data_IF_311741333801
#
_entry.id   IF_311741333801
#
_cell.length_a   1.000
_cell.length_b   1.000
_cell.length_c   1.000
_cell.angle_alpha   90.00
_cell.angle_beta   90.00
_cell.angle_gamma   90.00
#
_symmetry.space_group_name_H-M   'P 1'
#
loop_
_entity.id
_entity.type
_entity.pdbx_description
1 polymer ?
#
# COMPACT_ATOMS: atom_id res chain seq x y z
N UNK A 1 -10.21 -26.64 -39.55
CA UNK A 1 -11.95 -26.59 -39.51
C UNK A 1 -12.36 -26.87 -37.94
N UNK A 2 -12.78 -26.19 -37.10
CA UNK A 2 -13.15 -24.97 -36.93
C UNK A 2 -14.52 -25.80 -36.37
N UNK A 3 -14.88 -25.87 -35.41
CA UNK A 3 -14.98 -25.25 -33.91
C UNK A 3 -15.56 -26.41 -32.76
N UNK A 4 -14.67 -25.87 -31.89
CA UNK A 4 -15.61 -26.03 -30.52
C UNK A 4 -16.53 -24.69 -30.04
N UNK A 5 -17.68 -24.85 -28.78
CA UNK A 5 -17.20 -24.74 -27.55
C UNK A 5 -18.44 -25.99 -26.54
N UNK A 6 -17.90 -26.51 -25.46
CA UNK A 6 -17.69 -26.54 -24.46
C UNK A 6 -18.41 -25.17 -24.18
N UNK A 7 -19.83 -26.25 -23.30
CA UNK A 7 -21.13 -24.82 -22.65
C UNK A 7 -20.06 -25.53 -21.36
N UNK A 8 -19.04 -24.24 -21.06
CA UNK A 8 -18.78 -24.75 -19.28
C UNK A 8 -20.26 -23.98 -18.39
N UNK A 9 -20.21 -25.03 -17.73
CA UNK A 9 -21.57 -24.32 -16.27
C UNK A 9 -21.10 -23.23 -16.01
N UNK A 10 -21.87 -22.28 -16.18
CA UNK A 10 -22.27 -21.03 -15.58
C UNK A 10 -22.71 -21.40 -14.07
N UNK A 11 -21.67 -21.43 -13.18
CA UNK A 11 -21.65 -21.47 -11.52
C UNK A 11 -22.21 -20.20 -11.46
N UNK A 12 -23.43 -20.26 -11.23
CA UNK A 12 -24.39 -18.96 -11.06
C UNK A 12 -23.80 -18.93 -9.33
N UNK A 13 -22.77 -17.97 -9.30
CA UNK A 13 -22.15 -17.19 -8.01
C UNK A 13 -23.38 -15.97 -7.61
N UNK A 14 -23.70 -15.75 -6.41
CA UNK A 14 -24.58 -14.66 -6.09
C UNK A 14 -23.80 -13.51 -5.95
N UNK A 15 -24.38 -12.64 -7.06
CA UNK A 15 -23.98 -11.61 -7.38
C UNK A 15 -24.56 -10.34 -7.31
N UNK A 16 -23.90 -9.28 -6.52
CA UNK A 16 -24.70 -7.72 -5.73
C UNK A 16 -24.05 -6.74 -7.12
N UNK A 17 -24.44 -5.69 -7.58
CA UNK A 17 -24.24 -4.61 -8.36
C UNK A 17 -24.13 -3.21 -7.76
N UNK A 18 -23.15 -2.48 -8.32
CA UNK A 18 -22.93 -1.42 -8.08
C UNK A 18 -23.20 -0.27 -8.92
N UNK A 19 -24.18 0.37 -9.34
CA UNK A 19 -24.37 1.23 -10.09
C UNK A 19 -24.34 2.72 -9.92
N UNK A 20 -23.39 3.47 -10.52
CA UNK A 20 -23.13 5.20 -10.34
C UNK A 20 -24.01 6.06 -10.68
N UNK A 21 -25.01 6.64 -10.01
CA UNK A 21 -25.84 7.74 -9.99
C UNK A 21 -25.06 8.69 -11.08
N UNK A 22 -26.06 9.73 -11.86
CA UNK A 22 -25.73 10.49 -12.75
C UNK A 22 -26.46 11.60 -12.48
N UNK A 23 -26.29 13.03 -12.85
CA UNK A 23 -27.07 13.86 -12.55
C UNK A 23 -28.06 14.07 -13.98
N UNK A 24 -28.21 13.46 -15.24
CA UNK A 24 -28.64 13.09 -16.12
C UNK A 24 -30.26 11.89 -15.67
N UNK A 25 -30.14 11.12 -14.66
CA UNK A 25 -30.94 10.44 -13.79
C UNK A 25 -30.76 9.12 -14.89
N UNK A 26 -31.95 8.10 -14.73
CA UNK A 26 -31.20 6.72 -15.54
C UNK A 26 -32.68 6.94 -16.19
N UNK A 27 -32.38 5.99 -17.44
CA UNK A 27 -33.39 5.52 -18.16
C UNK A 27 -34.47 4.87 -17.56
N UNK A 28 -35.90 4.58 -18.02
CA UNK A 28 -37.26 3.58 -17.08
C UNK A 28 -36.23 2.08 -17.22
N UNK A 29 -35.17 1.89 -17.65
CA UNK A 29 -34.71 0.41 -17.91
C UNK A 29 -32.99 0.44 -17.69
N UNK A 30 -32.28 0.33 -16.84
CA UNK A 30 -31.12 0.06 -16.71
C UNK A 30 -30.47 -1.29 -17.54
N UNK A 31 -30.02 -1.93 -17.95
CA UNK A 31 -28.93 -3.10 -17.83
C UNK A 31 -27.99 -3.29 -17.12
N UNK A 32 -27.83 -3.87 -16.47
CA UNK A 32 -26.37 -4.66 -15.74
C UNK A 32 -25.55 -5.25 -16.29
N UNK A 33 -26.08 -5.76 -17.30
CA UNK A 33 -25.06 -6.37 -18.13
C UNK A 33 -23.76 -5.30 -19.28
N UNK A 34 -24.22 -3.50 -18.81
CA UNK A 34 -23.74 -2.64 -19.46
C UNK A 34 -22.64 -2.05 -18.31
N UNK A 35 -22.76 -2.77 -17.00
CA UNK A 35 -21.37 -2.39 -16.64
C UNK A 35 -20.30 -2.15 -16.84
N UNK A 36 -19.21 -1.30 -16.91
CA UNK A 36 -17.77 -1.43 -17.27
C UNK A 36 -17.21 -0.66 -16.28
N UNK A 37 -17.38 -0.51 -15.41
CA UNK A 37 -16.31 0.25 -14.36
C UNK A 37 -16.43 1.62 -14.20
N UNK A 38 -16.99 2.41 -15.52
CA UNK A 38 -17.30 3.98 -15.32
C UNK A 38 -18.39 4.29 -15.11
N UNK A 39 -19.41 2.94 -15.09
CA UNK A 39 -21.21 3.31 -14.82
C UNK A 39 -21.46 2.56 -13.74
N UNK A 40 -20.44 1.91 -12.97
CA UNK A 40 -20.80 1.06 -12.07
C UNK A 40 -20.34 -0.60 -12.58
N UNK A 41 -20.28 -1.60 -11.73
CA UNK A 41 -19.83 -2.87 -11.64
C UNK A 41 -20.46 -4.11 -11.01
N UNK A 42 -20.24 -5.40 -11.06
CA UNK A 42 -20.54 -6.36 -10.45
C UNK A 42 -19.47 -7.20 -9.26
N UNK A 43 -20.42 -7.57 -8.38
CA UNK A 43 -19.30 -8.26 -7.02
C UNK A 43 -20.11 -9.22 -7.30
N UNK A 44 -19.00 -10.26 -7.71
CA UNK A 44 -19.13 -11.54 -7.32
C UNK A 44 -18.81 -12.50 -6.05
N UNK A 45 -19.98 -13.29 -5.81
CA UNK A 45 -19.54 -14.00 -4.48
C UNK A 45 -18.52 -15.31 -4.54
N UNK A 46 -18.31 -15.88 -3.61
CA UNK A 46 -17.24 -16.82 -3.46
C UNK A 46 -17.85 -18.02 -3.93
N UNK A 47 -18.73 -18.42 -3.11
CA UNK A 47 -19.32 -20.14 -3.58
C UNK A 47 -21.28 -20.03 -3.83
N UNK A 48 -21.33 -20.68 -4.66
CA UNK A 48 -23.05 -20.82 -4.46
C UNK A 48 -23.13 -21.11 -2.88
N UNK A 49 -24.54 -21.07 -2.51
CA UNK A 49 -25.19 -21.46 -1.16
C UNK A 49 -23.99 -20.63 0.04
N UNK A 50 -23.36 -19.45 -0.72
CA UNK A 50 -22.84 -18.54 0.39
C UNK A 50 -23.75 -17.78 1.21
N UNK A 51 -25.07 -17.60 0.14
CA UNK A 51 -25.62 -16.12 0.53
C UNK A 51 -25.08 -14.70 0.66
N UNK A 52 -23.99 -14.81 -0.38
CA UNK A 52 -23.21 -13.59 -0.29
C UNK A 52 -24.25 -12.21 -1.42
N UNK A 53 -24.48 -11.36 -0.42
CA UNK A 53 -25.71 -10.18 -0.82
C UNK A 53 -27.08 -9.92 0.30
N UNK A 54 -27.32 -11.38 0.41
CA UNK A 54 -28.16 -11.38 1.01
C UNK A 54 -28.79 -9.72 1.72
N UNK A 55 -27.43 -9.21 2.42
CA UNK A 55 -27.68 -7.83 2.43
C UNK A 55 -26.83 -6.75 2.42
N UNK A 56 -27.10 -6.19 1.69
CA UNK A 56 -25.77 -4.87 1.07
C UNK A 56 -26.76 -3.63 1.70
N UNK A 57 -25.68 -2.26 2.02
CA UNK A 57 -26.00 -1.32 2.24
C UNK A 57 -24.76 -0.63 2.07
N UNK A 58 -25.04 1.05 1.73
CA UNK A 58 -23.69 2.09 1.47
C UNK A 58 -23.40 1.97 3.09
N UNK A 59 -21.95 1.75 3.40
CA UNK A 59 -21.33 1.77 4.66
C UNK A 59 -20.76 3.19 4.78
N UNK A 60 -21.27 4.38 4.42
CA UNK A 60 -20.26 5.53 4.48
C UNK A 60 -18.88 5.74 4.73
N UNK A 61 -18.07 6.48 4.58
CA UNK A 61 -16.41 6.29 4.42
C UNK A 61 -16.42 5.69 5.65
N UNK A 62 -15.61 4.10 5.71
CA UNK A 62 -14.99 3.79 6.66
C UNK A 62 -13.34 3.61 6.75
N UNK A 63 -12.90 4.13 5.98
CA UNK A 63 -11.33 4.47 5.86
C UNK A 63 -11.33 5.87 5.50
N UNK A 64 -11.81 6.77 5.76
CA UNK A 64 -11.83 8.43 5.68
C UNK A 64 -11.26 9.06 4.95
N UNK A 65 -11.27 8.23 3.66
CA UNK A 65 -11.19 8.72 2.76
C UNK A 65 -11.59 9.40 1.77
N UNK A 66 -12.75 10.03 2.13
CA UNK A 66 -13.89 10.57 1.56
C UNK A 66 -15.06 10.09 0.86
N UNK A 67 -14.94 9.03 0.21
CA UNK A 67 -15.75 8.55 -0.93
C UNK A 67 -16.30 7.31 0.12
N UNK A 68 -17.87 7.47 -0.16
CA UNK A 68 -18.44 6.63 0.59
C UNK A 68 -18.09 4.56 -0.01
N UNK A 69 -18.13 4.04 1.21
CA UNK A 69 -17.83 2.62 0.47
C UNK A 69 -19.25 1.77 1.06
N UNK A 70 -19.51 0.49 0.46
CA UNK A 70 -20.66 -0.17 0.52
C UNK A 70 -19.95 -1.51 1.38
N UNK A 71 -21.08 -2.53 2.16
CA UNK A 71 -20.71 -3.48 2.82
C UNK A 71 -22.03 -4.46 2.59
N UNK A 72 -21.23 -5.36 2.27
CA UNK A 72 -22.13 -6.88 1.92
C UNK A 72 -22.41 -7.99 2.55
N UNK A 73 -23.08 -8.87 3.13
CA UNK A 73 -23.42 -9.36 4.18
C UNK A 73 -23.38 -11.00 3.25
N UNK A 74 -22.62 -11.77 4.00
CA UNK A 74 -23.21 -13.11 3.36
C UNK A 74 -23.46 -14.05 4.69
N UNK A 75 -24.39 -14.48 4.89
CA UNK A 75 -24.88 -15.17 6.42
C UNK A 75 -24.09 -16.71 6.25
N UNK A 76 -24.20 -16.89 5.33
CA UNK A 76 -23.84 -18.79 5.24
C UNK A 76 -22.50 -18.96 6.04
N UNK A 77 -21.64 -18.26 5.00
CA UNK A 77 -20.05 -18.18 5.93
C UNK A 77 -19.94 -17.33 7.08
N UNK A 78 -21.21 -16.85 7.43
CA UNK A 78 -20.60 -16.03 8.81
C UNK A 78 -19.65 -14.34 8.59
N UNK A 79 -19.79 -14.52 7.52
CA UNK A 79 -19.08 -13.31 6.89
C UNK A 79 -19.24 -12.06 5.95
N UNK A 80 -18.68 -11.20 6.54
CA UNK A 80 -19.01 -9.89 5.69
C UNK A 80 -17.98 -8.93 5.25
N UNK A 81 -18.52 -8.72 3.83
CA UNK A 81 -17.03 -7.54 2.99
C UNK A 81 -17.57 -6.28 2.98
N UNK A 82 -16.45 -5.55 3.40
CA UNK A 82 -16.23 -4.37 2.77
C UNK A 82 -15.49 -3.91 1.86
N UNK A 83 -15.92 -3.47 0.66
CA UNK A 83 -15.83 -2.59 -0.57
C UNK A 83 -15.03 -1.15 -0.66
N UNK A 84 -13.98 -0.85 -0.42
CA UNK A 84 -13.62 0.61 -0.01
C UNK A 84 -14.40 1.84 -1.62
N UNK A 85 -14.81 2.92 -1.62
CA UNK A 85 -15.00 3.56 -2.35
C UNK A 85 -13.74 3.90 -3.30
N UNK A 86 -14.05 4.45 -4.52
CA UNK A 86 -12.51 5.11 -5.39
C UNK A 86 -12.67 6.09 -5.98
N UNK A 87 -12.03 6.85 -6.42
CA UNK A 87 -12.43 7.94 -8.02
C UNK A 87 -11.81 7.46 -8.81
N UNK A 88 -10.99 6.42 -8.91
CA UNK A 88 -10.76 5.36 -10.07
C UNK A 88 -11.50 4.64 -10.65
N UNK A 89 -11.03 4.37 -12.33
CA UNK A 89 -12.12 3.73 -12.82
C UNK A 89 -12.20 2.14 -12.11
N UNK A 90 -13.08 1.52 -11.43
CA UNK A 90 -13.53 -0.07 -11.15
C UNK A 90 -13.16 -1.11 -11.99
N UNK A 91 -13.19 -2.47 -12.05
CA UNK A 91 -12.75 -3.00 -13.12
C UNK A 91 -14.19 -3.36 -12.64
N UNK A 92 -14.74 -4.03 -14.28
CA UNK A 92 -16.10 -4.47 -14.57
C UNK A 92 -16.63 -5.45 -13.97
N UNK A 93 -15.95 -6.09 -13.20
CA UNK A 93 -16.18 -7.37 -11.65
C UNK A 93 -14.76 -7.39 -10.76
N UNK A 94 -15.50 -7.30 -9.52
CA UNK A 94 -14.86 -7.50 -8.34
C UNK A 94 -15.42 -8.69 -8.09
N UNK A 95 -13.86 -9.59 -7.36
CA UNK A 95 -14.53 -11.34 -6.28
C UNK A 95 -14.11 -11.13 -5.30
N UNK A 96 -14.93 -11.41 -4.19
CA UNK A 96 -14.91 -11.44 -3.35
C UNK A 96 -13.25 -12.24 -2.67
N UNK A 97 -13.59 -12.97 -3.44
CA UNK A 97 -12.33 -14.67 -3.39
C UNK A 97 -10.96 -13.96 -3.22
N UNK A 98 -10.80 -12.82 -3.86
CA UNK A 98 -9.44 -11.92 -4.20
C UNK A 98 -9.70 -10.73 -3.93
N UNK A 99 -10.35 -10.54 -2.66
CA UNK A 99 -9.99 -8.94 -2.29
C UNK A 99 -9.07 -8.11 -1.60
N UNK A 100 -7.96 -7.44 -2.12
CA UNK A 100 -6.85 -6.96 -1.51
C UNK A 100 -7.17 -5.99 -0.70
N UNK A 101 -6.49 -5.86 0.03
CA UNK A 101 -6.46 -4.71 1.55
C UNK A 101 -6.25 -3.17 1.04
N UNK A 102 -6.27 -3.14 -0.35
CA UNK A 102 -6.64 -1.75 -0.55
C UNK A 102 -7.88 -1.59 -1.46
N UNK A 103 -8.90 -2.70 -1.83
CA UNK A 103 -10.04 -2.55 -2.26
C UNK A 103 -11.21 -2.45 -1.30
N UNK A 104 -10.31 -3.07 0.04
CA UNK A 104 -11.97 -3.53 1.05
C UNK A 104 -11.03 -4.51 1.93
N UNK A 105 -11.80 -5.12 3.12
CA UNK A 105 -12.04 -6.24 4.16
C UNK A 105 -13.19 -6.81 4.43
N UNK A 106 -12.41 -8.23 5.04
CA UNK A 106 -13.70 -9.02 5.37
C UNK A 106 -13.61 -8.91 7.09
N UNK A 107 -14.69 -8.90 7.20
CA UNK A 107 -15.37 -9.39 8.68
C UNK A 107 -15.62 -10.84 9.05
N UNK A 108 -15.47 -11.52 9.56
CA UNK A 108 -15.67 -12.55 10.07
C UNK A 108 -16.18 -12.67 11.54
N UNK A 109 -17.66 -13.52 11.26
CA UNK A 109 -17.97 -13.53 13.01
C UNK A 109 -17.64 -14.73 13.47
N UNK A 110 -17.85 -14.81 14.67
CA UNK A 110 -17.14 -15.90 15.78
C UNK A 110 -17.37 -17.52 15.42
N UNK A 111 -18.25 -17.63 14.73
CA UNK A 111 -18.80 -18.90 13.90
C UNK A 111 -19.89 -18.87 12.93
N UNK A 112 -19.89 -19.77 11.82
CA UNK A 112 -20.27 -19.44 10.54
C UNK A 112 -21.87 -19.84 10.92
N UNK A 113 -22.24 -20.38 11.89
CA UNK A 113 -23.75 -21.01 11.87
C UNK A 113 -24.57 -19.67 12.84
N UNK A 114 -23.50 -18.42 13.91
CA UNK A 114 -24.15 -17.40 14.51
C UNK A 114 -24.90 -16.32 13.05
N UNK A 115 -24.51 -16.22 12.20
CA UNK A 115 -25.00 -15.96 10.96
C UNK A 115 -24.85 -14.66 10.78
N UNK A 116 -22.99 -13.82 11.20
CA UNK A 116 -23.00 -12.73 11.05
C UNK A 116 -23.18 -12.67 9.78
N UNK A 117 -23.51 -11.19 9.39
CA UNK A 117 -23.83 -11.05 7.81
C UNK A 117 -25.83 -11.32 7.23
N UNK A 118 -25.98 -11.08 8.03
CA UNK A 118 -27.13 -11.44 7.91
C UNK A 118 -28.12 -10.29 7.71
N UNK A 119 -27.83 -9.42 8.22
CA UNK A 119 -28.04 -7.98 7.97
C UNK A 119 -26.73 -7.14 8.84
N UNK A 120 -26.72 -6.01 7.75
CA UNK A 120 -25.41 -5.33 7.70
C UNK A 120 -25.86 -3.66 7.01
N UNK A 121 -25.84 -2.54 7.70
CA UNK A 121 -25.76 -0.99 7.94
C UNK A 121 -24.36 -0.30 7.77
N UNK A 122 -24.40 0.91 7.64
CA UNK A 122 -23.95 1.81 8.77
C UNK A 122 -24.12 2.28 9.69
N UNK A 123 -23.54 2.73 10.60
CA UNK A 123 -24.16 3.11 11.96
C UNK A 123 -23.65 4.11 11.92
N UNK A 124 -23.18 5.31 10.69
CA UNK A 124 -22.59 6.43 10.94
C UNK A 124 -21.29 6.44 12.12
N UNK A 125 -20.46 7.95 12.19
CA UNK A 125 -20.12 8.01 13.16
C UNK A 125 -20.37 7.74 15.09
N UNK A 126 -20.23 7.02 15.37
CA UNK A 126 -21.21 6.20 16.56
C UNK A 126 -20.14 6.64 17.70
N UNK A 127 -18.57 7.00 17.50
CA UNK A 127 -17.80 7.29 18.19
C UNK A 127 -17.49 8.24 18.62
N UNK A 128 -17.49 9.67 17.34
CA UNK A 128 -17.40 10.78 17.60
C UNK A 128 -15.78 11.57 16.60
N UNK A 129 -15.19 10.15 15.88
CA UNK A 129 -14.04 10.48 15.40
C UNK A 129 -13.87 10.98 13.90
N UNK A 130 -14.76 11.36 13.48
CA UNK A 130 -15.27 11.53 11.73
C UNK A 130 -15.48 10.51 10.97
N UNK A 131 -15.29 9.42 11.28
CA UNK A 131 -15.23 8.20 10.33
C UNK A 131 -16.46 7.59 10.49
N UNK A 132 -17.28 7.20 9.27
CA UNK A 132 -18.10 6.00 9.57
C UNK A 132 -18.12 4.92 10.22
N UNK A 133 -18.91 4.44 11.19
CA UNK A 133 -19.15 3.03 11.13
C UNK A 133 -19.58 2.47 10.70
N UNK A 134 -19.50 0.86 11.16
CA UNK A 134 -20.20 -0.38 10.75
C UNK A 134 -21.21 -1.22 11.68
N UNK A 135 -22.23 -1.78 11.57
CA UNK A 135 -23.03 -2.60 12.03
C UNK A 135 -23.17 -3.90 11.52
N UNK A 136 -23.20 -4.87 12.01
CA UNK A 136 -23.22 -6.13 11.76
C UNK A 136 -24.13 -7.31 12.49
N UNK A 137 -25.64 -7.49 12.04
CA UNK A 137 -26.35 -8.86 12.96
C UNK A 137 -25.58 -9.86 12.63
N UNK A 138 -25.80 -10.73 13.74
CA UNK A 138 -25.46 -12.15 13.72
C UNK A 138 -26.75 -13.08 14.78
N UNK A 139 -28.01 -13.02 14.21
CA UNK A 139 -29.03 -13.49 14.81
C UNK A 139 -29.12 -14.57 15.62
N UNK A 140 -28.19 -15.56 15.30
CA UNK A 140 -28.03 -16.97 15.89
C UNK A 140 -27.20 -17.07 16.72
N UNK A 141 -26.16 -16.13 17.19
CA UNK A 141 -25.41 -16.25 17.71
C UNK A 141 -25.72 -16.47 19.35
N UNK A 142 -24.79 -17.33 20.23
CA UNK A 142 -25.23 -17.89 21.66
C UNK A 142 -24.62 -17.09 22.09
N UNK A 143 -24.64 -16.15 22.78
CA UNK A 143 -24.36 -15.06 23.68
C UNK A 143 -24.61 -15.53 25.22
N UNK A 144 -23.59 -15.71 26.42
CA UNK A 144 -23.66 -16.17 27.88
C UNK A 144 -24.30 -17.68 27.96
N UNK A 145 -24.31 -18.40 26.69
CA UNK A 145 -24.77 -19.71 26.42
C UNK A 145 -26.54 -19.98 26.58
N UNK A 146 -26.85 -18.68 26.06
CA UNK A 146 -28.04 -18.98 25.49
C UNK A 146 -28.56 -19.03 24.00
N UNK A 147 -29.40 -19.57 23.69
CA UNK A 147 -29.19 -20.50 22.20
C UNK A 147 -29.89 -19.45 21.63
N UNK A 148 -29.47 -18.89 19.93
CA UNK A 148 -30.32 -18.09 19.59
C UNK A 148 -30.34 -16.42 19.92
N UNK A 149 -30.07 -16.17 20.70
CA UNK A 149 -30.10 -14.87 21.36
C UNK A 149 -29.87 -13.85 20.60
N UNK A 150 -28.67 -13.87 19.98
CA UNK A 150 -28.37 -13.21 18.96
C UNK A 150 -27.37 -12.18 19.36
N UNK A 151 -26.65 -11.74 18.53
CA UNK A 151 -25.44 -10.64 18.75
C UNK A 151 -25.51 -9.62 17.68
N UNK A 152 -24.59 -8.18 18.13
CA UNK A 152 -25.17 -7.36 16.91
C UNK A 152 -23.49 -6.80 17.34
N UNK A 153 -22.64 -6.63 16.26
CA UNK A 153 -21.28 -6.23 16.24
C UNK A 153 -21.00 -4.46 15.50
N UNK A 154 -21.15 -3.79 16.48
CA UNK A 154 -20.74 -2.45 16.03
C UNK A 154 -18.47 -2.24 15.81
N UNK A 155 -18.58 -1.86 14.29
CA UNK A 155 -16.98 -1.87 14.36
C UNK A 155 -16.82 -0.32 13.95
N UNK A 156 -15.67 0.08 14.57
CA UNK A 156 -14.94 1.19 14.27
C UNK A 156 -14.86 1.31 12.88
N UNK A 157 -15.11 2.44 11.81
CA UNK A 157 -14.29 3.14 10.81
C UNK A 157 -12.80 3.54 11.05
N UNK A 158 -12.01 3.13 10.50
CA UNK A 158 -10.11 3.61 10.67
C UNK A 158 -9.61 4.25 10.02
N UNK A 159 -9.13 5.36 9.43
CA UNK A 159 -8.59 6.16 8.84
C UNK A 159 -6.90 5.80 8.94
N UNK A 160 -6.63 4.89 8.19
CA UNK A 160 -5.59 4.01 8.12
C UNK A 160 -4.32 4.24 7.56
N UNK A 161 -4.10 5.71 8.22
CA UNK A 161 -2.77 6.58 7.81
C UNK A 161 -1.71 5.61 7.81
N UNK A 162 -0.61 5.77 6.91
CA UNK A 162 0.34 5.02 6.57
C UNK A 162 1.66 5.91 6.77
N UNK A 163 2.49 5.96 7.44
CA UNK A 163 3.74 7.04 7.07
C UNK A 163 5.16 5.82 6.67
N UNK A 164 5.62 6.60 5.43
CA UNK A 164 6.27 5.48 4.52
C UNK A 164 7.66 6.05 4.03
N UNK A 165 8.66 5.03 4.09
CA UNK A 165 9.76 5.14 3.45
C UNK A 165 9.69 4.08 2.46
N UNK A 166 10.49 4.39 0.97
CA UNK A 166 10.88 3.76 0.25
C UNK A 166 11.63 2.79 0.44
N UNK A 167 11.96 1.39 0.25
CA UNK A 167 13.06 0.42 0.44
C UNK A 167 14.50 0.90 -0.60
N UNK A 168 15.27 0.85 -0.71
CA UNK A 168 16.46 1.07 -1.21
C UNK A 168 17.69 0.57 -1.09
N UNK A 169 18.52 0.57 -2.25
CA UNK A 169 19.81 0.38 -2.24
C UNK A 169 20.75 1.02 -2.51
N UNK A 170 21.80 1.34 -1.47
CA UNK A 170 22.89 2.14 -1.94
C UNK A 170 24.36 1.48 -1.18
N UNK A 171 25.49 1.99 -2.02
CA UNK A 171 26.95 1.23 -1.57
C UNK A 171 27.38 2.04 -1.26
N UNK A 172 28.71 1.49 0.05
CA UNK A 172 29.54 2.00 0.74
C UNK A 172 29.63 3.68 0.23
N UNK A 173 29.72 4.42 0.77
CA UNK A 173 30.36 5.15 0.73
C UNK A 173 29.80 6.85 0.14
N UNK A 174 28.44 5.83 -0.94
CA UNK A 174 27.04 6.29 -1.13
C UNK A 174 26.18 7.70 -0.46
N UNK A 175 25.80 8.90 -0.88
CA UNK A 175 24.51 9.19 -0.15
C UNK A 175 23.17 8.69 -0.76
N UNK A 176 22.60 8.64 0.75
CA UNK A 176 21.12 7.92 -0.05
C UNK A 176 20.62 8.93 -1.10
N UNK A 177 20.66 10.18 -0.68
CA UNK A 177 19.89 11.20 -1.95
C UNK A 177 21.02 12.34 -2.39
N UNK A 178 21.47 12.27 -3.29
CA UNK A 178 22.41 12.84 -4.22
C UNK A 178 22.11 13.95 -5.38
N UNK A 179 23.06 14.63 -5.68
CA UNK A 179 22.67 15.03 -7.08
C UNK A 179 22.88 13.85 -7.85
N UNK A 180 21.68 13.82 -9.49
CA UNK A 180 22.16 12.81 -10.48
C UNK A 180 22.05 11.26 -10.04
N UNK A 181 20.82 11.38 -8.97
CA UNK A 181 20.49 9.91 -8.24
C UNK A 181 18.73 10.11 -8.99
N UNK A 182 18.24 9.50 -9.42
CA UNK A 182 16.57 9.64 -10.17
C UNK A 182 15.46 9.10 -9.23
N UNK A 183 15.68 8.17 -8.52
CA UNK A 183 14.99 7.57 -7.04
C UNK A 183 15.88 8.55 -5.78
N UNK A 184 15.10 9.45 -5.73
CA UNK A 184 15.11 10.02 -3.90
C UNK A 184 14.45 9.12 -3.11
N UNK A 185 14.96 8.97 -2.00
CA UNK A 185 14.40 8.25 -1.28
C UNK A 185 13.56 9.23 -0.33
N UNK A 186 11.95 9.20 -0.26
CA UNK A 186 11.27 10.05 0.34
C UNK A 186 10.43 9.30 1.26
N UNK A 187 9.92 10.30 2.48
CA UNK A 187 9.27 9.78 3.45
C UNK A 187 7.51 10.26 3.28
N UNK A 188 6.66 9.28 2.81
CA UNK A 188 5.23 9.98 3.02
C UNK A 188 4.25 9.85 3.61
N UNK A 189 3.37 10.56 3.82
CA UNK A 189 2.32 10.40 4.53
C UNK A 189 1.14 9.38 4.00
N UNK A 190 -0.13 8.36 3.99
CA UNK A 190 -0.59 8.54 3.38
C UNK A 190 -1.80 8.97 4.12
N UNK A 191 -3.05 9.67 3.58
CA UNK A 191 -4.09 10.50 3.78
C UNK A 191 -3.77 11.12 5.20
N UNK A 192 -2.94 12.52 4.53
CA UNK A 192 -2.67 13.43 5.16
C UNK A 192 -3.67 14.70 5.77
N UNK A 193 -4.80 14.00 5.51
CA UNK A 193 -5.99 15.13 5.30
C UNK A 193 -6.08 15.48 6.89
N UNK A 194 -5.91 16.70 7.38
CA UNK A 194 -5.70 17.66 8.97
C UNK A 194 -4.49 17.68 9.51
N UNK A 195 -3.68 16.79 9.14
CA UNK A 195 -2.53 16.77 9.91
C UNK A 195 -1.46 17.91 10.13
N UNK A 196 -1.50 18.28 11.32
CA UNK A 196 -0.21 19.68 11.23
C UNK A 196 1.05 18.93 12.31
N UNK A 197 1.24 18.21 12.48
CA UNK A 197 2.30 17.59 13.10
C UNK A 197 2.72 15.94 13.07
N UNK A 198 3.87 15.85 13.06
CA UNK A 198 3.92 14.24 12.78
C UNK A 198 5.19 14.10 13.55
N UNK A 199 5.40 13.03 14.49
CA UNK A 199 6.56 12.69 15.73
C UNK A 199 6.68 11.80 15.22
N UNK A 200 7.84 11.32 14.80
CA UNK A 200 8.25 9.38 15.07
C UNK A 200 10.09 9.57 15.21
N UNK A 201 9.80 8.05 15.25
CA UNK A 201 11.77 7.90 15.63
C UNK A 201 12.27 6.59 14.04
N UNK A 202 13.35 7.35 13.91
CA UNK A 202 13.85 6.55 12.80
C UNK A 202 14.97 5.61 13.38
N UNK A 203 14.59 4.39 13.58
CA UNK A 203 16.11 3.38 14.18
C UNK A 203 17.00 2.83 13.27
N UNK A 204 17.52 2.72 13.19
CA UNK A 204 18.55 1.92 11.79
C UNK A 204 20.01 1.57 12.75
N UNK A 205 20.77 0.58 11.39
CA UNK A 205 21.94 0.04 12.00
C UNK A 205 22.75 1.53 11.84
N UNK A 206 23.85 1.87 12.85
CA UNK A 206 24.63 2.96 12.89
C UNK A 206 26.05 2.23 12.23
N UNK A 207 26.12 1.06 12.18
CA UNK A 207 27.38 0.24 11.83
C UNK A 207 27.48 0.62 9.80
N UNK A 208 26.36 0.77 9.11
CA UNK A 208 26.27 0.33 8.17
C UNK A 208 25.38 2.05 7.43
N UNK A 209 24.64 2.41 7.93
CA UNK A 209 24.15 3.75 7.42
C UNK A 209 24.37 4.80 8.64
N UNK A 210 24.84 6.18 8.03
CA UNK A 210 24.56 7.22 8.76
C UNK A 210 23.54 8.30 8.75
N UNK A 211 22.27 8.58 8.93
CA UNK A 211 21.46 9.43 8.97
C UNK A 211 21.43 10.54 9.50
N UNK A 212 21.85 11.48 8.76
CA UNK A 212 21.80 13.07 9.32
C UNK A 212 20.91 14.06 10.04
N UNK A 213 20.03 13.76 8.74
CA UNK A 213 18.35 14.55 9.24
C UNK A 213 17.37 14.11 7.88
N UNK A 214 16.41 15.12 7.73
CA UNK A 214 15.88 15.18 6.62
C UNK A 214 15.84 16.54 5.74
N UNK A 215 15.43 16.88 4.57
CA UNK A 215 15.02 17.78 3.46
C UNK A 215 13.56 17.41 3.62
N UNK A 216 12.68 18.56 3.86
CA UNK A 216 11.57 18.73 3.81
C UNK A 216 10.88 19.08 1.60
N UNK A 217 10.00 18.33 1.51
CA UNK A 217 9.89 18.07 0.16
C UNK A 217 9.66 19.70 -0.10
N UNK A 218 9.89 20.08 -1.44
CA UNK A 218 9.75 21.48 -1.99
C UNK A 218 8.21 21.70 -2.16
N UNK A 219 7.72 20.89 -2.38
CA UNK A 219 5.56 21.50 -2.21
C UNK A 219 5.36 21.39 -1.10
N UNK A 220 5.64 20.64 0.28
CA UNK A 220 5.62 20.93 1.45
C UNK A 220 5.87 22.72 2.04
N UNK A 221 7.25 23.30 1.15
CA UNK A 221 8.23 24.67 1.85
C UNK A 221 7.59 25.53 0.67
N UNK A 222 6.73 26.35 1.08
CA UNK A 222 7.35 27.82 0.84
C UNK A 222 6.99 28.61 1.86
N UNK A 223 6.58 28.69 3.67
CA UNK A 223 6.89 29.23 4.56
C UNK A 223 6.65 28.19 5.95
N UNK A 224 5.74 27.07 5.22
CA UNK A 224 4.57 26.87 6.59
C UNK A 224 5.53 25.44 7.48
N UNK A 225 6.23 24.30 6.86
CA UNK A 225 6.45 23.44 7.59
C UNK A 225 7.45 23.34 8.10
N UNK A 226 8.12 22.96 9.24
CA UNK A 226 9.64 22.86 9.49
C UNK A 226 9.72 21.41 9.99
N UNK A 227 10.82 21.28 10.42
CA UNK A 227 11.64 19.84 10.31
C UNK A 227 12.76 19.90 11.16
N UNK A 228 12.66 19.50 12.92
CA UNK A 228 13.86 18.93 13.63
C UNK A 228 13.80 17.82 13.74
N UNK A 229 15.29 17.40 14.32
CA UNK A 229 15.86 16.17 14.47
C UNK A 229 16.35 16.29 15.91
N UNK A 230 16.28 14.98 16.70
CA UNK A 230 17.52 14.97 17.44
C UNK A 230 18.33 13.13 17.35
N UNK A 231 19.30 13.16 17.76
CA UNK A 231 20.21 12.28 17.75
C UNK A 231 20.49 11.78 19.13
N UNK A 232 20.05 11.39 20.05
CA UNK A 232 20.34 11.71 21.35
C UNK A 232 20.86 10.21 21.42
N UNK A 233 20.41 9.01 20.94
CA UNK A 233 20.91 7.75 20.83
C UNK A 233 21.35 7.23 19.47
N UNK A 234 22.46 6.52 19.42
CA UNK A 234 23.20 6.15 18.57
C UNK A 234 22.29 4.80 17.98
N UNK A 235 22.14 5.57 16.24
CA UNK A 235 21.66 4.53 15.38
C UNK A 235 19.78 4.74 15.73
N UNK A 236 19.25 6.07 16.48
CA UNK A 236 17.88 6.49 16.39
C UNK A 236 17.77 7.76 16.06
N UNK A 237 17.07 8.43 15.05
CA UNK A 237 16.82 9.56 14.58
C UNK A 237 15.27 10.05 15.26
N UNK A 238 15.50 11.08 16.33
CA UNK A 238 13.94 11.35 16.58
C UNK A 238 13.84 12.82 15.25
N UNK A 239 12.23 12.62 14.55
CA UNK A 239 11.84 13.35 14.10
C UNK A 239 10.42 14.37 14.17
N UNK A 240 10.56 15.82 14.47
CA UNK A 240 9.60 16.34 14.65
C UNK A 240 9.26 17.18 13.44
N UNK A 241 8.05 16.88 12.48
CA UNK A 241 7.73 17.60 11.30
C UNK A 241 6.40 18.84 11.88
N UNK A 242 6.44 20.13 11.82
CA UNK A 242 5.19 20.76 12.03
C UNK A 242 4.94 21.67 10.97
N UNK A 243 3.65 21.86 10.66
CA UNK A 243 3.28 23.15 10.00
C UNK A 243 1.87 23.20 9.55
N UNK A 244 1.23 23.90 8.67
CA UNK A 244 -0.06 23.75 8.19
C UNK A 244 -1.20 22.74 8.26
N UNK A 245 -2.29 22.15 8.01
CA UNK A 245 -2.89 21.17 7.91
C UNK A 245 -2.87 20.35 6.61
N UNK A 246 -2.07 19.67 6.46
CA UNK A 246 -2.19 18.55 5.08
C UNK A 246 -3.51 18.73 4.43
N UNK A 247 -3.32 18.74 3.16
CA UNK A 247 -4.15 18.61 2.01
C UNK A 247 -4.38 16.62 1.96
N UNK A 248 -5.55 16.09 2.08
CA UNK A 248 -6.31 14.97 1.66
C UNK A 248 -5.17 14.30 0.49
N UNK A 249 -5.43 13.03 0.93
CA UNK A 249 -4.28 12.65 -0.08
C UNK A 249 -3.03 12.23 0.21
N UNK A 250 -1.70 11.98 -0.42
CA UNK A 250 -0.37 11.22 -0.02
C UNK A 250 0.00 12.38 0.00
N UNK A 251 0.66 12.71 1.01
CA UNK A 251 1.48 13.94 1.52
C UNK A 251 3.37 13.72 1.00
N UNK A 252 3.86 13.83 0.49
CA UNK A 252 5.57 14.09 0.28
C UNK A 252 6.27 14.61 1.55
N UNK A 253 6.40 14.53 1.88
CA UNK A 253 7.35 15.13 3.68
C UNK A 253 8.71 15.60 3.41
N UNK A 254 9.32 14.81 3.40
CA UNK A 254 10.96 14.99 3.07
C UNK A 254 11.58 13.97 2.97
N UNK A 255 12.79 14.07 2.35
CA UNK A 255 13.61 13.28 2.16
C UNK A 255 14.62 12.67 3.05
N UNK A 256 15.42 11.54 2.72
CA UNK A 256 16.35 11.30 3.94
C UNK A 256 17.58 11.78 3.36
N UNK A 257 18.31 12.49 4.84
CA UNK A 257 19.50 13.03 4.50
C UNK A 257 20.68 11.64 5.22
N UNK A 258 21.00 10.80 4.42
CA UNK A 258 21.69 9.58 4.72
C UNK A 258 22.90 9.54 4.12
N UNK A 259 23.82 8.91 4.30
CA UNK A 259 25.54 7.82 3.68
C UNK A 259 25.73 6.66 3.86
N UNK A 260 25.85 5.73 3.44
CA UNK A 260 25.81 4.47 3.66
C UNK A 260 27.27 4.56 3.79
N UNK A 261 27.63 3.76 5.04
CA UNK A 261 29.92 4.01 5.95
C UNK A 261 30.48 3.43 4.61
N UNK A 262 31.96 4.05 4.39
CA UNK A 262 32.40 3.40 3.86
C UNK A 262 33.02 1.43 4.40
N UNK A 263 32.71 1.53 5.85
CA UNK A 263 33.05 0.36 6.68
C UNK A 263 31.72 -0.29 6.32
N UNK A 264 30.99 -0.07 5.88
CA UNK A 264 29.70 -1.46 5.14
C UNK A 264 29.82 -2.45 4.76
N UNK A 265 29.61 -2.85 5.53
CA UNK A 265 29.82 -4.59 4.74
C UNK A 265 28.91 -4.78 3.37
N UNK A 266 29.37 -4.77 1.99
CA UNK A 266 28.54 -5.10 0.61
C UNK A 266 27.76 -6.17 0.80
N UNK A 267 26.53 -5.97 0.67
CA UNK A 267 25.49 -7.31 0.61
C UNK A 267 24.87 -7.59 2.01
N UNK A 268 25.48 -6.77 3.41
CA UNK A 268 24.83 -6.70 3.92
C UNK A 268 23.51 -5.65 4.48
N UNK A 269 22.16 -6.05 4.84
CA UNK A 269 20.91 -5.93 4.52
C UNK A 269 20.66 -5.07 6.01
N UNK A 270 19.78 -3.88 6.64
CA UNK A 270 19.30 -3.58 7.67
C UNK A 270 18.09 -3.46 7.70
N UNK A 271 16.84 -4.00 8.57
CA UNK A 271 15.68 -2.96 8.95
C UNK A 271 15.70 -1.89 9.12
N UNK A 272 15.34 -0.68 8.55
CA UNK A 272 15.17 0.37 9.05
C UNK A 272 13.40 0.71 9.78
N UNK A 273 13.62 1.32 11.10
CA UNK A 273 12.10 1.42 11.61
C UNK A 273 11.43 2.31 11.90
N UNK A 274 10.29 2.69 11.70
CA UNK A 274 9.65 4.00 11.58
C UNK A 274 8.44 3.48 12.93
N UNK A 275 9.05 4.44 14.11
CA UNK A 275 8.68 3.87 15.83
C UNK A 275 8.15 5.39 16.43
N UNK A 276 7.41 4.71 17.27
CA UNK A 276 6.94 5.83 17.95
C UNK A 276 5.98 7.17 17.45
N UNK A 277 5.40 6.78 16.36
CA UNK A 277 5.08 7.52 15.33
C UNK A 277 3.47 8.36 16.08
N UNK A 278 3.36 9.42 15.87
CA UNK A 278 1.93 10.45 16.70
C UNK A 278 1.67 11.20 15.64
N UNK A 279 0.76 11.44 15.13
CA UNK A 279 0.32 12.46 14.48
C UNK A 279 -1.03 13.13 15.17
N UNK A 280 -0.41 14.62 15.13
CA UNK A 280 -1.33 15.38 16.12
C UNK A 280 -1.05 15.40 17.34
N UNK A 281 -0.27 14.71 18.11
CA UNK A 281 -0.27 14.11 19.13
C UNK A 281 -0.95 13.02 19.53
N UNK A 282 -1.18 11.45 18.75
CA UNK A 282 -1.88 10.98 18.48
C UNK A 282 -3.45 10.99 18.36
N UNK A 283 -4.25 11.98 17.93
CA UNK A 283 -5.14 12.14 17.21
C UNK A 283 -5.77 11.35 16.01
N UNK A 284 -4.59 10.25 15.48
CA UNK A 284 -5.11 9.76 14.06
C UNK A 284 -4.07 8.74 14.59
N UNK A 285 -4.78 7.16 14.27
CA UNK A 285 -4.21 6.30 13.84
C UNK A 285 -2.94 5.75 12.71
N UNK A 286 -2.03 5.66 12.97
CA UNK A 286 -1.11 5.54 12.15
C UNK A 286 -0.33 4.24 12.17
N UNK A 287 0.09 3.66 11.48
CA UNK A 287 1.02 2.13 10.67
C UNK A 287 2.70 2.98 10.27
N UNK A 288 3.46 2.53 10.90
CA UNK A 288 4.55 2.68 9.99
C UNK A 288 5.25 1.65 9.56
N UNK A 289 5.96 1.82 7.96
CA UNK A 289 6.45 1.36 7.50
C UNK A 289 7.69 0.09 8.11
N UNK A 290 8.27 -0.62 7.87
CA UNK A 290 9.06 -1.43 7.95
C UNK A 290 10.44 -1.59 6.54
N UNK A 291 11.58 -0.57 6.34
CA UNK A 291 12.34 -0.81 5.03
C UNK A 291 13.49 -1.26 5.17
N UNK A 292 13.60 -2.19 3.89
CA UNK A 292 14.63 -2.89 3.47
C UNK A 292 15.76 -1.68 3.12
N UNK A 293 17.03 -1.81 3.76
CA UNK A 293 17.76 -1.13 3.60
C UNK A 293 19.12 -2.18 2.61
N UNK A 294 19.49 -2.07 1.61
CA UNK A 294 20.52 -3.06 0.91
C UNK A 294 21.99 -2.37 0.70
N UNK A 295 23.23 -2.80 1.78
CA UNK A 295 24.02 -2.27 1.24
C UNK A 295 24.78 -2.39 -0.43
N UNK A 296 24.31 -2.21 -1.37
CA UNK A 296 25.01 -2.63 -2.70
C UNK A 296 24.90 -1.27 -3.38
N UNK A 297 25.69 -1.20 -4.58
CA UNK A 297 25.38 -0.12 -5.91
C UNK A 297 24.43 -0.44 -6.57
N UNK A 298 23.33 -0.10 -6.49
CA UNK A 298 22.24 0.48 -7.84
C UNK A 298 22.84 -0.36 -9.38
N UNK A 299 22.47 -1.40 -9.71
CA UNK A 299 22.89 -1.85 -11.12
C UNK A 299 24.12 -2.68 -11.01
N UNK A 300 24.87 -3.13 -9.78
CA UNK A 300 26.01 -4.18 -9.74
C UNK A 300 25.28 -5.66 -8.75
N UNK A 301 24.27 -6.21 -10.25
CA UNK A 301 23.21 -7.27 -10.13
C UNK A 301 23.92 -8.36 -9.60
N UNK A 302 25.56 -8.74 -9.74
CA UNK A 302 26.39 -9.46 -9.31
C UNK A 302 26.72 -9.23 -8.13
N UNK A 303 27.05 -8.19 -7.63
CA UNK A 303 27.53 -8.26 -6.12
C UNK A 303 28.71 -8.05 -6.31
N UNK A 304 29.97 -7.92 -7.02
CA UNK A 304 31.19 -7.98 -7.43
C UNK A 304 31.42 -6.14 -7.01
N UNK A 305 30.80 -5.31 -6.56
CA UNK A 305 31.12 -3.43 -6.88
C UNK A 305 31.67 -3.24 -7.91
N UNK A 306 31.25 -3.75 -8.83
CA UNK A 306 31.73 -2.81 -10.34
C UNK A 306 30.82 -2.91 -11.45
N UNK A 307 30.81 -1.97 -12.15
CA UNK A 307 29.48 -2.55 -13.31
C UNK A 307 30.21 -3.36 -14.94
N UNK A 308 29.74 -4.16 -14.56
CA UNK A 308 30.06 -5.23 -16.07
C UNK A 308 29.28 -5.64 -16.61
N UNK A 309 29.73 -6.44 -18.10
CA UNK A 309 28.64 -6.62 -18.84
C UNK A 309 27.84 -8.17 -18.23
N UNK A 310 28.49 -8.97 -17.38
CA UNK A 310 27.60 -9.65 -16.03
C UNK A 310 26.51 -9.20 -15.48
N UNK A 311 26.20 -7.86 -15.35
CA UNK A 311 25.29 -6.73 -14.48
C UNK A 311 24.63 -6.99 -15.59
N UNK A 312 24.84 -6.43 -16.45
CA UNK A 312 23.81 -6.27 -17.86
C UNK A 312 22.88 -7.77 -18.14
N UNK A 313 23.59 -8.38 -18.31
CA UNK A 313 23.52 -9.97 -18.86
C UNK A 313 22.25 -10.17 -17.36
N UNK A 314 22.58 -10.42 -16.22
CA UNK A 314 21.72 -10.88 -15.29
C UNK A 314 20.27 -9.95 -15.06
N UNK A 315 20.40 -8.33 -15.45
CA UNK A 315 19.41 -7.62 -15.29
C UNK A 315 18.45 -8.42 -16.68
N UNK A 316 19.17 -7.99 -17.59
CA UNK A 316 18.25 -8.36 -18.92
C UNK A 316 17.63 -10.45 -18.52
N UNK A 317 18.10 -10.67 -17.73
CA UNK A 317 17.45 -12.06 -17.81
C UNK A 317 16.31 -11.65 -16.61
N UNK A 318 16.48 -11.13 -15.79
CA UNK A 318 15.50 -11.03 -15.27
C UNK A 318 14.16 -9.67 -15.85
N UNK A 319 14.43 -9.00 -16.80
CA UNK A 319 13.90 -8.09 -17.56
C UNK A 319 13.02 -9.31 -18.78
N UNK A 320 13.47 -10.46 -19.18
CA UNK A 320 13.53 -11.31 -20.12
C UNK A 320 12.44 -12.81 -18.98
N UNK A 321 12.03 -12.62 -17.66
CA UNK A 321 11.33 -13.26 -17.06
C UNK A 321 11.80 -14.91 -16.86
N UNK A 322 13.70 -14.63 -17.12
CA UNK A 322 14.33 -16.24 -17.61
C UNK A 322 15.02 -16.46 -15.80
N UNK A 323 14.97 -15.71 -14.97
CA UNK A 323 15.36 -15.38 -13.48
C UNK A 323 14.26 -14.41 -12.96
N UNK A 324 14.19 -14.75 -11.84
CA UNK A 324 13.10 -13.96 -10.81
C UNK A 324 13.43 -13.98 -9.25
N UNK A 325 15.34 -13.89 -9.49
CA UNK A 325 16.00 -13.12 -8.57
C UNK A 325 17.68 -12.72 -8.56
N UNK A 326 18.26 -12.23 -7.73
CA UNK A 326 19.61 -12.19 -8.31
C UNK A 326 20.64 -13.36 -6.98
N UNK A 327 21.45 -13.90 -7.81
CA UNK A 327 22.12 -14.59 -6.94
C UNK A 327 23.23 -14.43 -5.64
N UNK A 328 23.68 -12.75 -6.16
CA UNK A 328 24.52 -12.23 -4.56
C UNK A 328 23.29 -12.14 -3.86
N UNK A 329 21.99 -11.77 -3.61
CA UNK A 329 21.71 -10.48 -3.24
C UNK A 329 20.39 -12.11 -2.60
N UNK A 330 20.68 -13.33 -2.02
CA UNK A 330 19.11 -14.20 -1.68
C UNK A 330 17.94 -13.19 -0.66
N UNK A 331 16.97 -13.37 -0.99
CA UNK A 331 16.03 -13.31 -0.32
C UNK A 331 15.23 -11.58 -0.37
N UNK A 332 16.18 -10.51 -1.52
CA UNK A 332 16.12 -9.69 -1.45
C UNK A 332 15.50 -9.27 -2.77
N UNK A 333 13.93 -8.32 -2.82
CA UNK A 333 13.68 -7.98 -4.52
C UNK A 333 14.05 -7.68 -5.08
N UNK A 334 14.50 -8.00 -6.95
CA UNK A 334 15.39 -7.62 -7.71
C UNK A 334 15.12 -6.36 -7.99
N UNK A 335 14.15 -5.77 -7.84
CA UNK A 335 13.73 -4.59 -7.92
C UNK A 335 14.53 -3.38 -7.21
N UNK A 336 14.98 -3.78 -5.66
CA UNK A 336 16.17 -3.02 -5.41
C UNK A 336 17.32 -2.55 -5.72
N UNK A 337 17.63 -3.65 -6.75
CA UNK A 337 18.82 -3.57 -7.40
C UNK A 337 19.00 -3.10 -8.98
N UNK A 338 17.86 -3.91 -9.68
CA UNK A 338 18.08 -3.69 -11.03
C UNK A 338 16.89 -3.06 -11.82
N UNK A 339 16.06 -1.62 -10.69
CA UNK A 339 14.73 -0.90 -11.47
C UNK A 339 16.22 0.50 -11.46
N UNK A 340 16.36 0.84 -12.30
CA UNK A 340 17.43 2.14 -12.19
C UNK A 340 16.91 2.67 -12.79
N UNK A 341 15.72 3.36 -13.51
CA UNK A 341 15.31 4.16 -14.05
C UNK A 341 13.91 4.68 -12.66
N UNK A 342 14.00 3.64 -11.81
CA UNK A 342 12.82 3.77 -10.61
C UNK A 342 11.30 3.62 -11.28
N UNK A 343 10.78 2.57 -12.46
CA UNK A 343 9.76 2.84 -12.55
C UNK A 343 8.70 1.44 -12.32
N UNK A 344 9.13 0.75 -10.95
CA UNK A 344 8.46 -0.01 -10.69
C UNK A 344 8.62 -1.29 -11.28
N UNK A 345 9.51 -1.56 -12.42
CA UNK A 345 9.38 -2.77 -13.07
C UNK A 345 10.93 -2.98 -13.80
N UNK A 346 11.65 -4.37 -13.52
CA UNK A 346 12.58 -4.29 -14.55
C UNK A 346 12.96 -4.88 -15.96
N UNK A 347 13.34 -4.13 -16.85
CA UNK A 347 12.87 -3.71 -17.92
C UNK A 347 14.17 -3.82 -19.02
N UNK A 348 14.33 -4.28 -19.94
CA UNK A 348 15.52 -4.20 -20.70
C UNK A 348 16.06 -2.87 -21.21
N UNK A 349 15.37 -1.31 -20.83
CA UNK A 349 15.69 0.01 -20.83
C UNK A 349 16.87 -0.32 -19.28
N UNK A 350 16.59 -0.96 -18.19
CA UNK A 350 17.41 -0.98 -17.09
C UNK A 350 18.77 -1.99 -17.38
N UNK A 351 18.73 -2.37 -18.02
CA UNK A 351 19.47 -3.36 -18.71
C UNK A 351 21.00 -2.51 -19.51
N UNK A 352 20.06 -1.45 -20.32
CA UNK A 352 20.68 -0.57 -21.40
C UNK A 352 21.41 0.90 -20.10
N UNK A 353 20.93 1.23 -19.66
CA UNK A 353 21.42 2.21 -18.38
C UNK A 353 22.68 1.39 -17.40
N UNK A 354 22.44 0.28 -16.87
CA UNK A 354 23.97 -0.37 -16.82
C UNK A 354 24.97 -0.36 -17.73
N UNK A 355 24.53 -1.05 -19.21
CA UNK A 355 25.83 -1.19 -20.22
C UNK A 355 25.80 -0.05 -20.54
N UNK A 356 25.82 1.31 -20.76
CA UNK A 356 26.15 2.37 -20.81
C UNK A 356 27.11 2.88 -19.28
N UNK A 357 27.27 2.49 -18.40
CA UNK A 357 27.86 2.78 -17.54
C UNK A 357 28.98 1.68 -17.56
N UNK A 358 29.13 0.89 -17.46
CA UNK A 358 30.03 -0.55 -18.42
C UNK A 358 30.93 0.65 -19.40
N UNK A 359 30.40 1.38 -20.34
CA UNK A 359 31.13 1.88 -21.43
C UNK A 359 31.76 3.13 -21.25
N UNK A 360 31.55 3.33 -19.81
CA UNK A 360 32.00 4.96 -19.37
C UNK A 360 31.24 6.17 -20.00
N UNK A 361 30.12 5.98 -20.13
CA UNK A 361 29.18 7.43 -19.90
C UNK A 361 28.41 7.66 -19.02
N UNK A 362 28.50 8.59 -18.36
CA UNK A 362 28.15 9.37 -17.20
C UNK A 362 26.69 8.98 -17.26
N UNK A 363 25.92 8.06 -16.07
CA UNK A 363 24.50 7.83 -16.27
C UNK A 363 23.77 8.42 -15.04
N UNK A 364 22.85 9.84 -14.74
CA UNK A 364 21.70 10.17 -14.33
C UNK A 364 21.24 9.43 -13.04
N UNK A 365 20.67 8.25 -13.62
CA UNK A 365 19.90 6.94 -12.72
C UNK A 365 21.02 6.47 -12.03
N UNK A 366 22.07 6.08 -12.59
CA UNK A 366 23.37 5.17 -11.46
C UNK A 366 24.04 6.27 -11.28
N UNK A 367 24.44 6.24 -9.55
CA UNK A 367 25.39 7.06 -8.58
C UNK A 367 27.03 6.42 -8.88
N UNK A 368 28.17 7.22 -9.21
CA UNK A 368 29.19 6.71 -9.50
C UNK A 368 29.54 5.80 -8.46
N UNK A 369 30.52 4.87 -8.91
CA UNK A 369 31.36 4.27 -8.05
C UNK A 369 32.40 5.20 -7.11
N UNK A 370 31.77 4.62 -5.52
CA UNK A 370 33.42 6.01 -4.53
C UNK A 370 34.46 5.54 -4.84
#
# INVERSE_FOLDING_TARGET
MLISPIQTALLIQEECYVVFGKSGGFGANFNLSSLNGTNGFAIAGINKDDYSGISVSGAGDVNGDGIDDVIIGSRNTGETYVLFGSSNVFPTRINLANLEANQGFILKGSNAEDLAGNSVSSAGDVNGDGIDDLIVGAPQANPNSVRDAGESYVIFGQDQRSLTIADFTRGPGQFVNSSGVAKKILIQLNNGEGVTKIDFTISYNPQLLDITGLSLDSNLSTDDWTVSVSKDITGQLKVNLTGDALAKGVANLAYLNAKVLNSATYGATNAIELESIELNGGSFNVVGDRVTHLVAYLGDANGNRKYTSADVVAISRLAAGLDSSLSAYSGIDPLLVADINGDGTISALDAALVANVVNGSTNSFIPSLP
#
